data_IF_174168221074
#
_entry.id   IF_174168221074
#
_cell.length_a   1.000
_cell.length_b   1.000
_cell.length_c   1.000
_cell.angle_alpha   90.00
_cell.angle_beta   90.00
_cell.angle_gamma   90.00
#
_symmetry.space_group_name_H-M   'P 1'
#
loop_
_entity.id
_entity.type
_entity.pdbx_description
1 polymer ?
#
# COMPACT_ATOMS: atom_id res chain seq x y z
N UNK A 1 1.85 7.68 20.57
CA UNK A 1 1.58 7.70 18.78
C UNK A 1 2.86 8.03 18.14
N UNK A 2 2.92 7.34 16.94
CA UNK A 2 4.08 7.51 16.04
C UNK A 2 3.52 6.82 14.60
N UNK A 3 3.43 7.48 13.64
CA UNK A 3 3.45 6.69 12.32
C UNK A 3 4.93 7.27 11.78
N UNK A 4 5.45 6.70 10.88
CA UNK A 4 6.25 6.62 9.72
C UNK A 4 7.01 5.68 9.19
N UNK A 5 8.07 5.18 9.55
CA UNK A 5 9.20 4.10 8.62
C UNK A 5 9.07 3.02 10.00
N UNK A 6 9.12 1.53 9.29
CA UNK A 6 9.45 0.72 10.61
C UNK A 6 10.94 0.79 11.43
N UNK A 7 11.72 1.50 10.41
CA UNK A 7 13.41 1.74 10.97
C UNK A 7 13.28 2.63 12.32
N UNK A 8 12.34 3.72 12.18
CA UNK A 8 12.29 4.68 13.67
C UNK A 8 11.49 4.54 13.85
N UNK A 9 10.07 3.85 13.43
CA UNK A 9 8.84 2.75 15.00
C UNK A 9 10.20 1.90 15.82
N UNK A 10 10.72 1.35 16.14
CA UNK A 10 11.80 0.60 16.49
C UNK A 10 12.67 0.81 17.28
N UNK A 11 12.98 2.18 16.90
CA UNK A 11 13.44 3.24 17.62
C UNK A 11 12.89 3.89 18.73
N UNK A 12 11.62 4.34 18.45
CA UNK A 12 10.66 5.11 19.34
C UNK A 12 10.18 3.52 20.24
N UNK A 13 9.85 2.31 19.60
CA UNK A 13 9.02 1.47 20.42
C UNK A 13 10.57 1.58 21.69
N UNK A 14 11.99 0.90 21.50
CA UNK A 14 12.62 0.75 22.56
C UNK A 14 12.85 1.93 23.57
N UNK A 15 12.56 3.01 22.83
CA UNK A 15 12.99 4.44 24.29
C UNK A 15 11.26 4.20 24.65
N UNK A 16 10.00 4.16 24.51
CA UNK A 16 8.97 3.79 25.36
C UNK A 16 9.58 2.36 26.29
N UNK A 17 9.81 1.49 25.51
CA UNK A 17 9.95 0.43 26.47
C UNK A 17 10.96 0.26 27.45
N UNK A 18 11.95 1.00 27.25
CA UNK A 18 13.18 1.19 28.42
C UNK A 18 12.31 2.32 29.56
N UNK A 19 11.44 3.44 29.09
CA UNK A 19 10.48 3.89 29.65
C UNK A 19 9.04 3.30 30.58
N UNK A 20 9.30 2.04 30.07
CA UNK A 20 7.47 1.67 30.54
C UNK A 20 6.35 2.36 30.18
N UNK A 21 6.63 3.02 28.88
CA UNK A 21 5.55 3.95 27.93
C UNK A 21 4.43 2.93 27.06
N UNK A 22 3.63 2.72 27.21
CA UNK A 22 2.85 2.09 25.80
C UNK A 22 3.19 3.11 24.88
N UNK A 23 3.23 2.47 23.71
CA UNK A 23 3.14 2.62 22.37
C UNK A 23 2.47 2.35 21.41
N UNK A 24 2.06 3.47 20.59
CA UNK A 24 1.40 3.19 19.49
C UNK A 24 1.71 3.25 17.97
N UNK A 25 1.87 2.44 17.48
CA UNK A 25 2.91 2.31 15.72
C UNK A 25 2.10 2.18 14.72
N UNK A 26 2.03 3.10 13.62
CA UNK A 26 1.54 3.16 12.42
C UNK A 26 2.82 3.24 11.25
N UNK A 27 3.29 2.04 10.77
CA UNK A 27 4.08 1.88 10.09
C UNK A 27 3.95 1.96 8.58
N UNK A 28 4.80 1.55 7.71
CA UNK A 28 5.05 1.34 6.51
C UNK A 28 4.40 -0.09 6.03
N UNK A 29 4.04 -0.12 4.72
CA UNK A 29 3.07 -0.93 4.08
C UNK A 29 3.78 -2.02 2.93
N UNK A 30 3.51 -3.15 2.45
CA UNK A 30 3.60 -3.51 0.99
C UNK A 30 2.24 -4.22 0.87
N UNK A 31 1.14 -3.89 1.07
CA UNK A 31 -0.23 -4.38 0.35
C UNK A 31 -0.21 -5.04 -1.03
N UNK A 32 -1.22 -5.81 -1.19
CA UNK A 32 -1.43 -6.62 -1.92
C UNK A 32 -2.83 -6.46 -2.79
N UNK A 33 -3.30 -6.34 -3.76
CA UNK A 33 -4.65 -6.52 -4.51
C UNK A 33 -4.25 -7.80 -5.18
N UNK A 34 -5.30 -8.75 -4.24
CA UNK A 34 -5.99 -9.96 -5.55
C UNK A 34 -6.87 -10.03 -6.04
N UNK A 35 -6.97 -10.42 -7.52
CA UNK A 35 -7.40 -9.78 -8.46
C UNK A 35 -7.71 -11.50 -9.25
N UNK A 36 -9.40 -11.54 -8.82
CA UNK A 36 -9.79 -12.62 -9.87
C UNK A 36 -10.61 -12.78 -10.87
N UNK A 37 -10.60 -13.52 -11.45
CA UNK A 37 -10.78 -13.93 -12.68
C UNK A 37 -12.32 -13.31 -13.28
N UNK A 38 -13.12 -13.25 -12.65
CA UNK A 38 -14.55 -12.58 -12.51
C UNK A 38 -14.65 -11.55 -12.44
N UNK A 39 -13.71 -10.58 -12.13
CA UNK A 39 -13.72 -9.21 -11.92
C UNK A 39 -13.99 -8.21 -13.09
N UNK A 40 -14.86 -6.96 -13.01
CA UNK A 40 -14.67 -6.04 -13.93
C UNK A 40 -13.36 -5.60 -13.66
N UNK A 41 -13.03 -5.88 -15.39
CA UNK A 41 -11.54 -5.43 -15.61
C UNK A 41 -11.18 -3.79 -15.14
N UNK A 42 -11.92 -3.49 -16.30
CA UNK A 42 -11.60 -1.69 -16.46
C UNK A 42 -11.83 -1.18 -15.05
N UNK A 43 -13.10 -1.64 -14.35
CA UNK A 43 -13.29 -0.79 -13.40
C UNK A 43 -11.62 -1.16 -12.53
N UNK A 44 -11.72 -2.23 -12.24
CA UNK A 44 -10.27 -2.65 -10.95
C UNK A 44 -9.39 -1.81 -11.34
N UNK A 45 -9.15 -1.68 -12.58
CA UNK A 45 -7.27 -1.37 -12.85
C UNK A 45 -7.44 -0.29 -12.96
N UNK A 46 -8.93 0.82 -13.16
CA UNK A 46 -8.98 2.51 -12.75
C UNK A 46 -8.82 2.56 -11.28
N UNK A 47 -9.65 1.62 -10.37
CA UNK A 47 -9.66 2.04 -8.79
C UNK A 47 -8.48 1.53 -8.47
N UNK A 48 -7.38 0.88 -9.39
CA UNK A 48 -6.04 0.46 -8.62
C UNK A 48 -5.22 1.31 -9.13
N UNK A 49 -5.09 1.45 -10.21
CA UNK A 49 -4.28 3.06 -10.61
C UNK A 49 -4.74 4.18 -10.08
N UNK A 50 -5.66 4.83 -9.38
CA UNK A 50 -5.94 5.61 -8.83
C UNK A 50 -5.34 5.69 -7.43
N UNK A 51 -5.44 4.45 -7.15
CA UNK A 51 -5.14 3.94 -5.74
C UNK A 51 -3.30 4.22 -5.52
N UNK A 52 -2.87 3.70 -6.20
CA UNK A 52 -1.32 3.70 -7.14
C UNK A 52 -0.87 5.24 -7.22
N UNK A 53 -1.54 5.90 -7.73
CA UNK A 53 -0.92 7.42 -8.28
C UNK A 53 -1.48 8.38 -7.05
N UNK A 54 -2.48 7.75 -6.11
CA UNK A 54 -3.01 9.16 -5.06
C UNK A 54 -1.86 9.52 -4.00
N UNK A 55 -1.16 10.47 -3.47
CA UNK A 55 -0.38 11.46 -3.14
C UNK A 55 1.21 11.07 -3.66
N UNK A 56 1.04 10.26 -5.39
CA UNK A 56 2.10 9.98 -5.68
C UNK A 56 2.70 8.67 -5.04
N UNK A 57 1.91 8.11 -4.89
CA UNK A 57 2.00 6.50 -4.00
C UNK A 57 2.67 6.58 -2.76
N UNK A 58 2.42 7.96 -2.16
CA UNK A 58 3.17 7.64 -1.01
C UNK A 58 1.90 7.77 0.08
N UNK A 59 1.28 6.42 0.44
CA UNK A 59 0.16 5.93 1.17
C UNK A 59 0.83 4.38 1.46
N UNK A 60 0.77 4.90 3.13
CA UNK A 60 1.48 3.23 3.77
C UNK A 60 0.25 2.34 3.72
N UNK A 61 -0.91 2.64 3.08
CA UNK A 61 -1.86 1.35 2.98
C UNK A 61 -2.30 0.76 1.55
N UNK A 62 -1.27 1.43 0.79
CA UNK A 62 -1.68 1.26 -0.89
C UNK A 62 -1.34 0.06 -1.43
N UNK A 63 -2.18 -0.61 -2.37
CA UNK A 63 -1.82 -2.06 -3.12
C UNK A 63 -0.08 -1.75 -3.67
N UNK A 64 0.61 -2.07 -3.63
CA UNK A 64 1.78 -2.11 -4.33
C UNK A 64 2.14 -3.28 -4.90
N UNK A 65 1.49 -4.82 -4.43
CA UNK A 65 1.44 -5.73 -5.28
C UNK A 65 0.26 -6.24 -5.85
N UNK A 66 0.26 -6.25 -6.88
CA UNK A 66 -0.79 -6.78 -7.59
C UNK A 66 -1.05 -8.41 -8.34
N UNK A 67 -1.99 -9.10 -7.44
CA UNK A 67 -1.67 -10.48 -7.68
C UNK A 67 -2.81 -10.30 -8.42
N UNK A 68 -2.39 -10.92 -9.78
CA UNK A 68 -3.83 -11.44 -10.62
C UNK A 68 -3.37 -12.33 -11.43
N UNK A 69 -5.09 -12.90 -11.57
CA UNK A 69 -5.68 -14.55 -11.95
C UNK A 69 -5.13 -14.88 -13.21
N UNK A 70 -3.92 -15.81 -13.36
CA UNK A 70 -3.29 -16.00 -14.86
C UNK A 70 -4.23 -15.92 -15.88
N UNK A 71 -5.68 -16.31 -15.60
CA UNK A 71 -7.00 -16.05 -16.67
C UNK A 71 -6.67 -14.94 -17.20
N UNK A 72 -6.79 -14.07 -16.33
CA UNK A 72 -7.17 -12.66 -17.01
C UNK A 72 -5.75 -11.57 -17.28
N UNK A 73 -4.88 -12.65 -16.87
CA UNK A 73 -3.46 -11.39 -16.70
C UNK A 73 -3.56 -10.41 -17.73
N UNK A 74 -2.96 -10.91 -19.04
CA UNK A 74 -2.77 -9.70 -20.14
C UNK A 74 -3.79 -8.86 -20.28
N UNK A 75 -5.24 -9.03 -19.93
CA UNK A 75 -6.30 -7.92 -20.17
C UNK A 75 -6.46 -6.76 -18.91
N UNK A 76 -5.92 -7.70 -17.91
CA UNK A 76 -5.61 -6.38 -16.98
C UNK A 76 -4.74 -5.89 -17.10
N UNK A 77 -3.91 -6.43 -16.94
CA UNK A 77 -1.88 -5.86 -17.49
C UNK A 77 -1.88 -4.76 -18.54
N UNK A 78 -2.77 -4.63 -19.27
CA UNK A 78 -3.09 -4.03 -20.48
C UNK A 78 -4.14 -2.92 -20.16
N UNK A 79 -5.37 -2.83 -19.63
CA UNK A 79 -5.64 -2.05 -18.91
C UNK A 79 -5.60 -0.94 -17.90
N UNK A 80 -4.77 -1.67 -17.20
CA UNK A 80 -3.97 -0.78 -15.84
C UNK A 80 -2.48 0.13 -16.52
N UNK A 81 -1.35 -0.12 -17.71
CA UNK A 81 -0.86 0.60 -18.48
C UNK A 81 -1.78 1.98 -18.97
N UNK A 82 -2.73 1.48 -20.12
CA UNK A 82 -3.85 2.08 -20.31
C UNK A 82 -3.96 3.45 -19.12
N UNK A 83 -4.65 3.24 -18.06
CA UNK A 83 -4.55 3.82 -17.12
C UNK A 83 -3.69 4.71 -16.39
N UNK A 84 -2.70 3.97 -15.97
CA UNK A 84 -1.41 4.93 -15.70
C UNK A 84 -1.03 5.39 -16.34
N UNK A 85 -0.79 5.62 -17.97
CA UNK A 85 -0.62 6.23 -18.70
C UNK A 85 -1.48 7.37 -18.93
N UNK A 86 -2.63 7.00 -18.57
CA UNK A 86 -3.34 8.53 -18.85
C UNK A 86 -3.22 9.35 -17.57
N UNK A 87 -2.84 9.85 -16.41
CA UNK A 87 -2.62 10.16 -15.32
C UNK A 87 -1.76 11.63 -15.36
N UNK A 88 -2.85 12.93 -15.25
CA UNK A 88 -2.13 14.00 -15.53
C UNK A 88 -1.58 14.26 -14.34
N UNK A 89 0.24 14.35 -14.62
CA UNK A 89 1.18 14.66 -13.94
C UNK A 89 1.34 16.23 -14.13
N UNK A 90 1.30 16.83 -12.52
CA UNK A 90 1.45 18.19 -12.68
C UNK A 90 1.63 19.07 -11.86
N UNK A 91 1.45 20.72 -11.57
CA UNK A 91 1.46 21.51 -10.38
C UNK A 91 0.41 21.39 -9.41
N UNK A 92 0.37 20.53 -8.40
CA UNK A 92 -0.90 20.43 -7.80
C UNK A 92 -2.00 20.90 -7.42
N UNK A 93 -1.73 22.22 -7.60
CA UNK A 93 -3.02 23.17 -7.52
C UNK A 93 -3.52 23.23 -8.90
N UNK A 94 -2.69 22.68 -10.00
CA UNK A 94 -3.42 22.42 -11.10
C UNK A 94 -4.79 22.62 -11.56
N UNK A 95 -5.28 22.89 -12.70
CA UNK A 95 -6.46 21.99 -13.04
C UNK A 95 -6.27 20.88 -13.42
N UNK A 96 -6.83 19.81 -13.83
CA UNK A 96 -7.11 18.36 -14.07
C UNK A 96 -5.92 17.78 -13.73
N UNK A 97 -4.92 18.44 -12.68
CA UNK A 97 -3.81 17.50 -11.90
C UNK A 97 -3.79 16.46 -11.45
N UNK A 98 -3.88 14.60 -11.47
CA UNK A 98 -4.00 13.54 -10.31
C UNK A 98 -2.72 13.65 -9.93
N UNK A 99 -1.50 14.06 -10.17
CA UNK A 99 -0.72 13.90 -9.53
C UNK A 99 0.48 14.43 -9.70
N UNK A 100 0.76 14.75 -8.59
CA UNK A 100 1.90 16.07 -7.82
C UNK A 100 3.21 15.09 -8.00
N UNK A 101 4.51 15.82 -7.23
CA UNK A 101 5.65 15.45 -7.17
C UNK A 101 5.62 14.48 -5.93
N UNK A 102 6.51 14.17 -5.69
CA UNK A 102 7.11 13.33 -4.22
C UNK A 102 7.38 14.18 -3.33
N UNK A 103 7.40 13.94 -2.14
CA UNK A 103 7.85 14.87 -0.72
C UNK A 103 9.41 15.08 -0.72
N UNK A 104 10.38 14.83 -1.67
CA UNK A 104 11.47 15.58 -1.47
C UNK A 104 12.38 14.69 -2.54
N UNK A 105 13.62 15.29 -2.68
CA UNK A 105 14.74 14.56 -3.28
C UNK A 105 15.33 13.73 -2.94
N UNK A 106 15.17 12.92 -1.95
CA UNK A 106 15.58 12.19 -0.97
C UNK A 106 14.34 11.10 -1.33
N UNK A 107 13.30 11.27 -1.22
CA UNK A 107 12.32 10.28 -1.98
C UNK A 107 11.97 9.85 -3.33
N UNK A 108 12.31 11.00 -4.01
CA UNK A 108 12.62 10.97 -4.97
C UNK A 108 13.80 10.01 -6.04
N UNK A 109 14.97 10.06 -5.51
CA UNK A 109 16.15 9.18 -5.80
C UNK A 109 15.72 8.15 -5.17
N UNK A 110 14.74 7.95 -3.97
CA UNK A 110 14.07 6.67 -3.52
C UNK A 110 13.59 5.55 -4.43
N UNK A 111 12.67 6.58 -5.01
CA UNK A 111 11.73 5.85 -5.79
C UNK A 111 12.97 5.37 -7.25
N UNK A 112 13.43 6.02 -7.86
CA UNK A 112 14.01 6.01 -9.36
C UNK A 112 15.04 5.03 -8.49
N UNK A 113 16.26 5.04 -7.41
CA UNK A 113 16.73 3.78 -7.34
C UNK A 113 15.76 2.42 -7.02
N UNK A 114 14.69 2.30 -6.41
CA UNK A 114 13.71 0.91 -6.59
C UNK A 114 13.37 0.56 -8.18
N UNK A 115 13.62 1.05 -9.09
CA UNK A 115 13.19 1.13 -10.31
C UNK A 115 14.36 0.31 -10.90
N UNK A 116 15.85 0.91 -11.09
CA UNK A 116 16.86 0.64 -10.89
C UNK A 116 17.28 -0.95 -10.64
N UNK A 117 16.99 -1.02 -9.21
CA UNK A 117 17.59 -2.20 -8.29
C UNK A 117 16.51 -3.41 -8.69
N UNK A 118 15.11 -3.13 -9.06
CA UNK A 118 13.59 -4.24 -9.14
C UNK A 118 14.91 -4.78 -10.92
N UNK A 119 14.82 -3.82 -11.62
CA UNK A 119 14.97 -4.30 -13.14
C UNK A 119 16.50 -4.95 -12.68
N UNK A 120 17.51 -4.64 -12.44
CA UNK A 120 18.71 -5.38 -12.28
C UNK A 120 18.75 -6.42 -11.31
N UNK A 121 17.45 -6.41 -10.48
CA UNK A 121 17.27 -7.71 -10.17
C UNK A 121 16.22 -9.09 -10.94
N UNK A 122 15.98 -8.20 -11.85
CA UNK A 122 15.56 -9.60 -13.35
C UNK A 122 14.04 -9.13 -13.08
N UNK A 123 13.20 -7.90 -12.25
CA UNK A 123 12.02 -7.69 -13.01
C UNK A 123 11.92 -7.27 -14.18
N UNK A 124 10.64 -7.53 -14.82
CA UNK A 124 10.48 -7.32 -15.93
C UNK A 124 9.58 -5.65 -15.75
N UNK A 125 10.05 -4.61 -16.83
CA UNK A 125 9.62 -3.56 -17.08
C UNK A 125 8.20 -3.30 -17.89
N UNK A 126 6.79 -3.45 -17.66
CA UNK A 126 5.76 -3.63 -18.19
C UNK A 126 4.99 -2.09 -18.63
N UNK A 127 5.86 -0.82 -17.43
CA UNK A 127 5.28 0.04 -17.61
C UNK A 127 6.63 0.93 -16.94
N UNK A 128 7.49 1.66 -17.71
CA UNK A 128 8.54 2.28 -17.80
C UNK A 128 7.93 3.58 -16.91
N UNK A 129 8.49 3.64 -15.72
CA UNK A 129 8.32 4.75 -15.14
C UNK A 129 9.80 5.56 -15.30
N UNK A 130 10.07 6.48 -14.20
CA UNK A 130 11.10 7.22 -13.90
C UNK A 130 10.66 8.39 -13.58
N UNK A 131 12.08 9.61 -14.12
CA UNK A 131 11.89 10.81 -14.02
C UNK A 131 11.44 11.52 -14.32
N UNK A 132 10.08 13.05 -14.44
CA UNK A 132 9.04 13.33 -15.09
C UNK A 132 9.78 15.10 -14.79
N UNK A 133 9.86 15.74 -16.25
CA UNK A 133 9.30 17.18 -16.08
C UNK A 133 8.12 17.92 -15.87
N UNK A 134 8.07 18.39 -15.34
CA UNK A 134 6.36 19.18 -15.55
C UNK A 134 7.01 20.84 -15.89
N UNK A 135 5.87 21.63 -16.89
CA UNK A 135 6.46 23.10 -17.36
C UNK A 135 5.94 23.75 -16.22
N UNK A 136 6.86 24.81 -15.80
CA UNK A 136 6.37 25.64 -15.02
C UNK A 136 6.98 25.38 -13.48
N UNK A 137 7.20 24.17 -13.22
CA UNK A 137 7.83 23.37 -12.28
C UNK A 137 9.11 23.04 -11.94
N UNK A 138 10.30 23.90 -12.19
CA UNK A 138 11.63 23.21 -12.32
C UNK A 138 11.76 22.56 -11.45
N UNK A 139 11.69 22.97 -9.87
CA UNK A 139 12.23 23.03 -8.86
C UNK A 139 11.30 20.98 -7.88
N UNK A 140 10.16 20.58 -8.78
CA UNK A 140 9.83 19.75 -8.41
C UNK A 140 10.11 18.59 -8.36
N UNK A 141 9.92 17.76 -7.65
CA UNK A 141 10.85 16.27 -7.97
C UNK A 141 9.33 15.39 -8.58
N UNK A 142 9.25 15.02 -9.21
CA UNK A 142 7.85 14.71 -10.08
C UNK A 142 8.73 13.21 -10.82
N UNK A 143 7.92 12.23 -11.06
CA UNK A 143 7.92 10.50 -10.93
C UNK A 143 6.76 9.99 -11.95
N UNK A 144 7.02 9.42 -12.80
CA UNK A 144 6.02 8.89 -13.62
C UNK A 144 5.74 7.67 -12.78
N UNK A 145 4.47 7.02 -13.14
CA UNK A 145 4.15 5.99 -12.50
C UNK A 145 4.46 4.52 -13.17
N UNK A 146 4.54 3.92 -12.34
CA UNK A 146 5.70 2.75 -13.17
C UNK A 146 4.73 1.12 -12.69
N UNK A 147 5.17 -0.37 -13.70
CA UNK A 147 4.77 -1.10 -13.54
C UNK A 147 5.80 -2.21 -13.76
N UNK A 148 6.02 -3.06 -12.54
CA UNK A 148 7.38 -3.50 -12.55
C UNK A 148 6.53 -5.61 -12.43
N UNK A 149 7.67 -6.30 -13.19
CA UNK A 149 6.30 -7.62 -13.18
C UNK A 149 7.59 -8.26 -12.54
N UNK A 150 7.19 -9.96 -11.80
CA UNK A 150 7.99 -10.86 -12.11
C UNK A 150 8.40 -11.66 -10.64
N UNK A 151 9.13 -12.47 -10.54
CA UNK A 151 9.11 -12.61 -8.90
C UNK A 151 9.04 -11.85 -7.47
N UNK A 152 8.15 -12.37 -6.80
CA UNK A 152 7.89 -11.80 -5.62
C UNK A 152 8.58 -11.50 -4.59
N UNK A 153 9.99 -12.65 -5.06
CA UNK A 153 11.59 -12.48 -4.01
C UNK A 153 12.58 -11.37 -4.73
N UNK A 154 11.66 -10.00 -5.77
CA UNK A 154 12.67 -9.25 -6.40
C UNK A 154 12.00 -8.24 -4.94
N UNK A 155 14.15 -7.36 -4.61
CA UNK A 155 13.47 -6.64 -3.95
C UNK A 155 12.10 -5.38 -4.25
N UNK A 156 12.01 -4.77 -5.49
CA UNK A 156 11.14 -4.04 -5.83
C UNK A 156 9.50 -4.51 -5.41
N UNK A 157 9.63 -5.76 -5.30
CA UNK A 157 8.20 -6.43 -4.39
C UNK A 157 8.00 -6.91 -3.40
N UNK A 158 9.41 -6.90 -2.69
CA UNK A 158 9.66 -7.21 -0.98
C UNK A 158 9.43 -5.80 -0.11
N UNK A 159 10.28 -4.73 -0.53
CA UNK A 159 10.64 -3.70 0.33
C UNK A 159 9.20 -2.39 -0.47
N UNK A 160 9.17 -1.20 0.66
CA UNK A 160 8.37 -0.37 0.35
C UNK A 160 9.19 0.46 -0.06
N UNK A 161 8.64 1.27 -1.57
CA UNK A 161 9.31 1.73 -2.37
C UNK A 161 8.80 3.29 -1.63
N UNK A 162 7.24 3.61 -1.45
CA UNK A 162 6.16 4.72 -0.93
C UNK A 162 6.88 5.46 -2.48
N UNK A 163 6.35 5.04 -3.68
CA UNK A 163 6.08 5.89 -4.38
C UNK A 163 5.07 5.03 -5.41
N UNK A 164 4.38 6.24 -6.97
CA UNK A 164 4.01 5.50 -7.91
C UNK A 164 4.38 3.94 -8.58
N UNK A 165 4.55 3.56 -7.58
CA UNK A 165 4.90 1.84 -8.25
C UNK A 165 4.30 1.06 -7.77
N UNK A 166 4.01 -0.19 -8.87
CA UNK A 166 3.39 -1.46 -8.48
C UNK A 166 3.74 -2.43 -9.25
N UNK A 167 3.99 -3.40 -8.27
CA UNK A 167 4.69 -4.78 -8.87
C UNK A 167 3.69 -5.99 -9.07
N UNK A 168 3.60 -6.93 -10.27
CA UNK A 168 2.57 -7.28 -10.74
C UNK A 168 3.18 -8.90 -10.84
N UNK A 169 2.52 -9.69 -9.96
CA UNK A 169 2.44 -11.00 -9.96
C UNK A 169 1.11 -12.13 -10.91
N UNK A 170 1.46 -13.38 -11.22
CA UNK A 170 0.23 -14.21 -11.54
C UNK A 170 -0.02 -14.92 -10.33
N UNK A 171 -0.99 -15.81 -10.07
CA UNK A 171 -1.14 -16.83 -8.98
C UNK A 171 -2.55 -17.55 -10.11
N UNK A 172 -2.42 -18.63 -9.70
CA UNK A 172 -3.55 -19.88 -10.30
C UNK A 172 -4.69 -20.17 -9.76
N UNK A 173 -4.47 -20.08 -8.91
CA UNK A 173 -5.94 -20.80 -7.55
C UNK A 173 -5.83 -19.99 -6.38
N UNK A 174 -7.01 -19.77 -5.71
CA UNK A 174 -7.50 -18.74 -4.69
C UNK A 174 -6.62 -18.94 -2.97
N UNK A 175 -6.67 -20.03 -3.34
CA UNK A 175 -5.62 -20.40 -1.77
C UNK A 175 -3.77 -20.07 -2.34
N UNK A 176 -3.24 -20.01 -3.38
CA UNK A 176 -2.28 -19.42 -3.96
C UNK A 176 -2.53 -17.76 -4.16
N UNK A 177 -3.51 -17.65 -4.62
CA UNK A 177 -3.54 -15.97 -4.20
C UNK A 177 -3.51 -15.26 -2.82
N UNK A 178 -3.85 -16.01 -1.43
CA UNK A 178 -4.04 -15.97 -0.01
C UNK A 178 -2.79 -15.53 0.23
N UNK A 179 -2.18 -16.80 -0.17
CA UNK A 179 -1.28 -17.34 0.30
C UNK A 179 0.47 -15.97 -0.44
N UNK A 180 0.10 -15.89 -1.62
CA UNK A 180 0.87 -14.71 -2.15
C UNK A 180 1.15 -13.39 -1.50
N UNK A 181 -0.29 -13.35 -0.98
CA UNK A 181 -1.05 -11.72 0.15
C UNK A 181 -0.11 -11.64 1.32
N UNK A 182 0.09 -13.01 1.67
CA UNK A 182 0.14 -13.34 3.23
C UNK A 182 1.99 -12.70 3.04
N UNK A 183 2.67 -13.44 1.85
CA UNK A 183 3.91 -13.63 2.10
C UNK A 183 4.98 -12.51 2.04
N UNK A 184 4.65 -11.51 2.65
CA UNK A 184 5.26 -10.63 3.03
C UNK A 184 5.04 -10.34 4.89
N UNK A 185 6.40 -9.54 5.00
CA UNK A 185 7.20 -9.09 6.73
C UNK A 185 6.11 -8.28 7.11
N UNK A 186 5.24 -7.59 6.07
CA UNK A 186 4.39 -6.19 6.42
C UNK A 186 2.94 -6.91 6.63
N UNK A 187 1.78 -6.20 6.74
CA UNK A 187 0.70 -6.52 7.54
C UNK A 187 -0.34 -5.31 7.87
N UNK A 188 -0.17 -3.91 6.58
CA UNK A 188 -1.19 -2.70 6.95
C UNK A 188 -2.45 -3.72 6.32
N UNK A 189 -2.30 -3.52 4.88
CA UNK A 189 -4.02 -3.47 3.99
C UNK A 189 -3.44 -4.46 3.05
N UNK A 190 -4.75 -5.40 2.73
CA UNK A 190 -4.86 -6.00 1.52
C UNK A 190 -6.33 -5.79 1.08
N UNK A 191 -6.04 -5.91 -0.09
CA UNK A 191 -7.54 -5.79 -0.80
C UNK A 191 -7.97 -7.14 -1.79
N UNK A 192 -9.42 -7.91 -2.05
CA UNK A 192 -9.65 -8.92 -2.44
C UNK A 192 -10.89 -8.17 -3.66
N UNK A 193 -10.92 -8.77 -5.03
CA UNK A 193 -11.22 -8.19 -6.23
C UNK A 193 -12.15 -9.22 -6.79
N UNK A 194 -13.17 -9.21 -6.91
CA UNK A 194 -14.25 -10.45 -7.41
C UNK A 194 -15.34 -9.88 -7.76
N UNK A 195 -16.70 -10.10 -8.37
CA UNK A 195 -17.66 -10.40 -8.23
C UNK A 195 -18.33 -10.97 -7.68
N UNK A 196 -18.19 -12.46 -7.12
CA UNK A 196 -18.10 -13.05 -6.52
C UNK A 196 -18.17 -12.77 -4.54
N UNK A 197 -18.82 -11.86 -3.63
CA UNK A 197 -19.18 -10.98 -2.35
C UNK A 197 -18.60 -12.47 -1.72
N UNK A 198 -19.13 -13.76 -1.83
CA UNK A 198 -18.52 -14.90 -1.28
C UNK A 198 -17.38 -15.54 -1.17
N UNK A 199 -16.50 -15.24 -1.87
CA UNK A 199 -15.38 -15.22 -2.19
C UNK A 199 -14.64 -14.27 -1.81
N UNK A 200 -14.92 -13.07 -1.75
CA UNK A 200 -14.23 -11.72 -1.31
C UNK A 200 -13.99 -12.18 0.21
N UNK A 201 -15.22 -12.42 0.96
CA UNK A 201 -15.71 -11.89 2.41
C UNK A 201 -14.32 -13.43 2.99
N UNK A 202 -14.34 -14.84 2.14
CA UNK A 202 -13.78 -15.55 2.39
C UNK A 202 -12.15 -15.22 2.32
N UNK A 203 -11.60 -14.90 1.12
CA UNK A 203 -10.11 -14.56 0.81
C UNK A 203 -9.67 -13.25 1.88
N UNK A 204 -10.82 -12.40 1.96
CA UNK A 204 -10.30 -11.28 3.17
C UNK A 204 -9.90 -11.48 4.92
N UNK A 205 -10.67 -12.44 4.93
CA UNK A 205 -10.75 -13.06 6.40
C UNK A 205 -9.83 -14.14 6.78
N UNK A 206 -9.09 -14.29 5.37
CA UNK A 206 -7.77 -15.27 6.00
C UNK A 206 -6.13 -14.11 5.70
N UNK A 207 -6.42 -12.65 5.44
CA UNK A 207 -5.55 -11.70 5.21
C UNK A 207 -4.67 -11.95 6.63
N UNK A 208 -3.50 -12.06 6.15
CA UNK A 208 -2.77 -11.29 8.02
C UNK A 208 -2.52 -10.23 7.69
N UNK A 209 -3.42 -9.07 7.85
CA UNK A 209 -3.16 -7.44 7.55
C UNK A 209 -4.46 -6.98 8.68
N UNK A 210 -4.14 -6.00 9.25
CA UNK A 210 -5.29 -5.23 9.88
C UNK A 210 -6.73 -4.63 9.43
N UNK A 211 -6.17 -3.98 7.84
CA UNK A 211 -6.74 -3.91 6.71
C UNK A 211 -7.28 -4.78 5.90
N UNK A 212 -8.46 -5.28 5.41
CA UNK A 212 -9.20 -5.81 4.32
C UNK A 212 -10.11 -5.28 3.23
N UNK A 213 -9.89 -4.84 2.44
CA UNK A 213 -11.33 -4.08 1.43
C UNK A 213 -11.22 -5.11 0.20
N UNK A 214 -12.59 -5.07 -0.31
CA UNK A 214 -13.80 -5.52 -1.13
C UNK A 214 -13.49 -4.67 -2.23
N UNK A 215 -13.22 -5.05 -3.37
CA UNK A 215 -13.04 -4.17 -4.67
C UNK A 215 -13.05 -2.54 -4.34
N UNK A 216 -12.38 -2.45 -3.50
CA UNK A 216 -11.89 -1.11 -3.12
C UNK A 216 -10.27 -1.35 -2.86
N UNK A 217 -9.88 0.01 -2.55
CA UNK A 217 -8.35 0.30 -1.40
C UNK A 217 -8.30 2.00 -1.19
N UNK A 218 -7.53 1.79 -0.19
CA UNK A 218 -7.38 2.70 0.59
C UNK A 218 -8.30 4.00 1.25
N UNK A 219 -9.65 3.25 1.64
CA UNK A 219 -10.87 3.53 2.07
C UNK A 219 -10.42 3.44 3.71
N UNK A 220 -10.86 4.91 4.23
CA UNK A 220 -10.67 5.01 5.77
C UNK A 220 -11.85 5.05 6.18
N UNK A 221 -12.59 4.18 7.08
CA UNK A 221 -14.11 4.23 7.57
C UNK A 221 -13.95 4.97 9.26
N UNK A 222 -14.61 5.87 9.33
CA UNK A 222 -14.32 6.48 10.82
C UNK A 222 -15.09 5.56 11.38
N UNK A 223 -14.82 5.01 12.86
CA UNK A 223 -15.53 4.48 14.25
C UNK A 223 -14.78 2.92 13.85
N UNK A 224 -13.83 2.37 12.53
CA UNK A 224 -13.27 0.91 12.45
C UNK A 224 -12.45 1.32 13.08
N UNK A 225 -11.41 0.34 13.40
CA UNK A 225 -9.88 0.30 13.65
C UNK A 225 -9.24 0.38 12.52
N UNK A 226 -8.39 1.20 12.08
CA UNK A 226 -7.31 1.30 11.33
C UNK A 226 -5.71 0.59 11.82
N UNK A 227 -5.43 -0.70 11.61
CA UNK A 227 -4.24 -0.86 12.40
C UNK A 227 -3.13 -2.18 11.72
N UNK A 228 -1.92 -1.48 11.99
CA UNK A 228 -1.00 -2.95 10.98
C UNK A 228 -0.40 -3.70 12.33
N UNK A 229 -0.43 -5.01 11.50
CA UNK A 229 0.36 -6.05 12.18
C UNK A 229 1.42 -6.38 11.54
N UNK A 230 1.97 -7.35 12.26
CA UNK A 230 3.92 -7.48 11.85
C UNK A 230 4.73 -6.39 11.47
N UNK A 231 5.28 -6.13 10.68
CA UNK A 231 6.26 -4.98 10.70
C UNK A 231 5.63 -3.65 10.47
N UNK A 232 4.12 -3.80 9.89
CA UNK A 232 3.71 -2.71 9.73
C UNK A 232 3.13 -1.54 10.87
N UNK A 233 3.02 -2.10 12.13
CA UNK A 233 2.32 -1.83 13.77
C UNK A 233 2.32 -2.61 14.60
N UNK A 234 1.91 -1.26 15.98
CA UNK A 234 1.66 -2.60 17.28
C UNK A 234 0.90 -0.87 17.85
N UNK A 235 -0.27 -1.92 18.39
CA UNK A 235 -0.64 -1.04 20.10
C UNK A 235 -2.18 -0.39 19.78
N UNK A 236 -2.99 -1.68 18.45
CA UNK A 236 -4.18 -1.57 18.28
C UNK A 236 -5.08 -0.18 17.36
N UNK A 237 -4.53 0.25 16.94
CA UNK A 237 -5.12 0.89 15.69
C UNK A 237 -5.57 2.13 15.78
N UNK A 238 -5.60 3.16 14.75
CA UNK A 238 -6.28 4.85 15.09
C UNK A 238 -7.69 4.61 14.57
N UNK A 239 -8.70 5.97 14.39
CA UNK A 239 -9.65 5.75 13.45
C UNK A 239 -10.74 5.37 14.82
N UNK A 240 -10.49 4.55 15.90
CA UNK A 240 -11.47 4.40 16.13
C UNK A 240 -11.76 4.56 17.95
N UNK A 241 -13.18 4.37 18.46
CA UNK A 241 -13.32 4.95 20.21
C UNK A 241 -12.26 4.13 20.93
N UNK A 242 -11.68 2.84 20.59
CA UNK A 242 -10.53 2.37 21.61
C UNK A 242 -9.30 3.38 21.27
N UNK A 243 -9.18 4.00 20.33
CA UNK A 243 -7.62 4.76 19.79
C UNK A 243 -8.27 6.25 21.06
N UNK A 244 -9.26 6.86 21.47
CA UNK A 244 -9.44 7.75 22.41
C UNK A 244 -8.91 7.11 23.73
N UNK A 245 -9.23 5.74 23.81
CA UNK A 245 -9.49 4.90 24.89
C UNK A 245 -8.06 5.13 25.82
N UNK A 246 -7.21 4.40 24.03
CA UNK A 246 -5.70 4.52 24.73
C UNK A 246 -4.94 5.80 25.50
N UNK A 247 -5.56 6.73 25.02
CA UNK A 247 -4.86 8.34 26.26
C UNK A 247 -5.58 8.56 27.73
N UNK A 248 -6.42 7.65 27.86
CA UNK A 248 -6.82 7.40 29.06
C UNK A 248 -6.24 6.74 30.01
N UNK A 249 -6.10 6.78 31.62
CA UNK A 249 -5.67 5.91 32.12
C UNK A 249 -6.91 5.37 33.47
N UNK A 250 -7.09 4.42 33.35
CA UNK A 250 -7.84 3.48 34.59
C UNK A 250 -7.21 4.03 36.23
N UNK A 251 -7.87 4.10 36.72
CA UNK A 251 -7.57 4.44 38.51
C UNK A 251 -8.77 3.51 39.15
N UNK A 252 -8.44 2.75 39.77
CA UNK A 252 -8.85 2.19 40.83
C UNK A 252 -9.05 3.03 42.27
N UNK A 253 -10.46 3.46 43.04
CA UNK A 253 -10.48 4.21 43.96
C UNK A 253 -11.29 2.98 44.51
N UNK A 254 -10.96 2.65 45.99
CA UNK A 254 -11.60 1.55 46.85
C UNK A 254 -12.10 2.36 48.40
N UNK A 255 -12.80 2.21 48.88
CA UNK A 255 -13.01 2.72 50.43
C UNK A 255 -13.83 1.49 50.71
N UNK A 256 -12.77 1.22 51.96
CA UNK A 256 -13.70 -0.29 53.19
C UNK A 256 -14.57 0.05 53.62
N UNK A 257 -15.84 -0.78 53.50
CA UNK A 257 -16.62 -0.49 54.79
C UNK A 257 -16.84 -0.55 56.11
#
# INVERSE_FOLDING_TARGET
SFTGSPEVGRLVARECGQNLIPVKLELGGKGAAVIFDDVDIPEAADKLAQAITSHTGQVCCTATRWLVQKTIYDDFVNAAVDRLKAVQIGHPLGEGTQMGPVVSEVQHKRVLGYLEKGTAAGAETVLEGGAAQVEGCAGGHYVKPALLAGSLDNVAAREEIFGPVAYLASFNDESEGIRLANNTDYGLANSVWSSDLARCKRVASQFETGNGWINSHNVVVHGVPYAGVKKSGMGGGVVSLETLLDYYRNISVIRPL
#
